data_IF_308703051711
#
_entry.id   IF_308703051711
#
_cell.length_a   1.000
_cell.length_b   1.000
_cell.length_c   1.000
_cell.angle_alpha   90.00
_cell.angle_beta   90.00
_cell.angle_gamma   90.00
#
_symmetry.space_group_name_H-M   'P 1'
#
loop_
_entity.id
_entity.type
_entity.pdbx_description
1 polymer ?
#
# COMPACT_ATOMS: atom_id res chain seq x y z
N UNK A 1 12.97 -4.60 -2.19
CA UNK A 1 12.62 -3.01 -1.78
C UNK A 1 12.33 -3.07 -0.46
N UNK A 2 13.50 -3.06 0.50
CA UNK A 2 12.68 -3.14 1.83
C UNK A 2 11.52 -1.49 2.25
N UNK A 3 11.87 -0.43 1.42
CA UNK A 3 11.10 0.69 1.57
C UNK A 3 9.78 0.41 1.16
N UNK A 4 9.30 0.08 0.45
CA UNK A 4 8.19 -0.55 -0.23
C UNK A 4 7.01 -0.83 1.23
N UNK A 5 7.65 -2.23 1.84
CA UNK A 5 7.50 -2.97 2.63
C UNK A 5 6.87 -2.21 3.92
N UNK A 6 7.98 -1.51 4.39
CA UNK A 6 8.20 -0.58 5.66
C UNK A 6 7.29 0.70 5.46
N UNK A 7 6.85 1.35 4.31
CA UNK A 7 6.23 2.27 4.08
C UNK A 7 4.49 1.34 4.21
N UNK A 8 4.44 0.45 3.39
CA UNK A 8 2.84 -0.77 3.32
C UNK A 8 2.50 -0.86 5.10
N UNK A 9 3.74 -1.07 5.81
CA UNK A 9 3.12 -1.27 7.72
C UNK A 9 2.76 -0.20 8.16
N UNK A 10 3.74 0.65 8.13
CA UNK A 10 3.34 2.27 8.56
C UNK A 10 2.04 2.91 7.64
N UNK A 11 1.51 2.03 6.93
CA UNK A 11 0.31 2.58 6.74
C UNK A 11 -1.27 1.94 6.82
N UNK A 12 -0.74 0.63 6.96
CA UNK A 12 -1.84 -0.19 7.77
C UNK A 12 -1.98 -0.26 9.30
N UNK A 13 -0.46 0.18 9.83
CA UNK A 13 -0.69 0.72 11.39
C UNK A 13 -1.09 1.50 11.37
N UNK A 14 -1.04 2.60 10.53
CA UNK A 14 -1.72 4.20 10.61
C UNK A 14 -3.46 4.20 10.10
N UNK A 15 -3.76 3.55 9.56
CA UNK A 15 -5.33 3.31 9.52
C UNK A 15 -6.14 2.04 10.22
N UNK A 16 -5.11 1.47 11.28
CA UNK A 16 -5.60 0.69 12.25
C UNK A 16 -5.75 1.62 13.10
N UNK A 17 -5.24 2.59 14.14
CA UNK A 17 -5.03 3.33 14.47
C UNK A 17 -6.11 4.30 14.12
N UNK A 18 -6.58 4.87 12.93
CA UNK A 18 -7.29 5.74 12.44
C UNK A 18 -8.84 5.59 11.97
N UNK A 19 -9.06 3.79 12.39
CA UNK A 19 -10.17 3.07 12.82
C UNK A 19 -10.28 2.34 13.89
N UNK A 20 -9.71 3.04 14.89
CA UNK A 20 -9.76 2.63 16.48
C UNK A 20 -9.84 1.11 16.94
N UNK A 21 -8.62 0.26 16.16
CA UNK A 21 -8.19 -0.58 16.48
C UNK A 21 -7.32 -1.01 17.76
N UNK A 22 -7.37 -1.86 18.52
CA UNK A 22 -6.64 -1.77 19.30
C UNK A 22 -5.39 -2.85 19.19
N UNK A 23 -4.32 -2.21 20.09
CA UNK A 23 -2.95 -3.15 19.83
C UNK A 23 -2.93 -4.30 20.01
N UNK A 24 -2.84 -5.19 19.08
CA UNK A 24 -2.88 -6.62 19.51
C UNK A 24 -4.44 -7.74 18.80
N UNK A 25 -4.80 -6.28 18.44
CA UNK A 25 -5.95 -6.80 17.59
C UNK A 25 -5.42 -7.40 16.38
N UNK A 26 -6.21 -8.89 16.33
CA UNK A 26 -5.91 -9.81 15.13
C UNK A 26 -6.87 -9.09 14.22
N UNK A 27 -6.18 -9.05 12.27
CA UNK A 27 -6.71 -8.55 11.76
C UNK A 27 -6.54 -9.95 10.26
N UNK A 28 -8.04 -9.99 9.45
CA UNK A 28 -7.51 -10.67 8.03
C UNK A 28 -7.51 -9.87 7.04
N UNK A 29 -6.02 -9.56 6.81
CA UNK A 29 -5.33 -8.90 5.90
C UNK A 29 -5.69 -9.19 4.27
N UNK A 30 -6.06 -8.66 3.29
CA UNK A 30 -5.67 -8.80 1.91
C UNK A 30 -5.16 -7.84 0.99
N UNK A 31 -4.34 -8.11 0.72
CA UNK A 31 -3.30 -6.95 -0.22
C UNK A 31 -3.37 -7.16 -1.61
N UNK A 32 -3.44 -6.14 -2.64
CA UNK A 32 -3.58 -6.11 -4.05
C UNK A 32 -2.75 -5.34 -4.82
N UNK A 33 -1.95 -5.76 -5.67
CA UNK A 33 -1.48 -5.00 -6.78
C UNK A 33 -1.14 -6.11 -8.21
N UNK A 34 -1.00 -5.14 -9.62
CA UNK A 34 -1.49 -5.33 -10.73
C UNK A 34 0.08 -5.37 -10.45
N UNK A 35 1.50 -5.58 -9.90
CA UNK A 35 2.32 -5.35 -10.46
C UNK A 35 3.30 -6.50 -10.26
N UNK A 36 3.80 -6.80 -10.83
CA UNK A 36 4.85 -8.41 -10.86
C UNK A 36 5.72 -8.17 -9.61
N UNK A 37 6.47 -7.14 -9.73
CA UNK A 37 7.80 -6.79 -8.49
C UNK A 37 7.23 -6.30 -7.45
N UNK A 38 6.17 -5.50 -7.27
CA UNK A 38 5.39 -5.52 -5.91
C UNK A 38 5.22 -6.90 -5.27
N UNK A 39 4.03 -6.99 -6.12
CA UNK A 39 3.55 -8.87 -5.20
C UNK A 39 4.88 -9.88 -4.94
N UNK A 40 6.16 -9.78 -5.45
CA UNK A 40 6.80 -10.25 -5.09
C UNK A 40 7.97 -10.16 -3.84
N UNK A 41 8.17 -8.48 -3.82
CA UNK A 41 8.21 -7.76 -2.74
C UNK A 41 7.58 -8.02 -1.44
N UNK A 42 6.08 -7.74 -1.51
CA UNK A 42 5.52 -8.21 -0.60
C UNK A 42 5.12 -9.77 -0.15
N UNK A 43 5.10 -10.60 -0.77
CA UNK A 43 5.23 -12.28 -0.42
C UNK A 43 6.75 -12.46 -0.21
N UNK A 44 7.39 -11.92 -0.46
CA UNK A 44 9.39 -12.51 0.46
C UNK A 44 9.39 -11.69 1.27
N UNK A 45 8.04 -11.00 2.02
CA UNK A 45 8.60 -10.13 3.46
C UNK A 45 7.03 -10.15 4.15
N UNK A 46 6.51 -11.17 3.71
CA UNK A 46 4.73 -11.73 4.02
C UNK A 46 4.65 -12.12 5.79
N UNK A 47 5.66 -12.99 6.18
CA UNK A 47 6.10 -13.15 7.95
C UNK A 47 5.99 -11.75 8.70
N UNK A 48 6.69 -11.13 8.21
CA UNK A 48 7.23 -9.90 8.90
C UNK A 48 5.85 -8.52 9.09
N UNK A 49 5.49 -8.52 7.54
CA UNK A 49 4.35 -7.60 7.48
C UNK A 49 3.21 -8.20 8.66
N UNK A 50 2.78 -9.31 8.52
CA UNK A 50 1.73 -10.36 8.95
C UNK A 50 1.77 -10.08 11.07
N UNK A 51 3.41 -10.39 11.29
CA UNK A 51 3.73 -9.49 12.64
C UNK A 51 3.65 -8.38 12.72
N UNK A 52 3.85 -7.29 12.13
CA UNK A 52 3.88 -6.27 12.19
C UNK A 52 2.65 -5.25 12.57
N UNK A 53 1.52 -6.10 11.82
CA UNK A 53 0.14 -5.52 11.87
C UNK A 53 -0.95 -6.40 12.00
N UNK A 54 -0.31 -7.39 12.71
CA UNK A 54 -1.24 -8.75 13.68
C UNK A 54 -1.91 -9.36 12.16
N UNK A 55 -1.72 -9.61 11.34
CA UNK A 55 -2.44 -10.17 10.47
C UNK A 55 -2.66 -11.62 10.76
N UNK A 56 -3.54 -12.46 11.07
CA UNK A 56 -3.25 -13.95 11.29
C UNK A 56 -3.82 -14.44 10.12
N UNK A 57 -4.60 -13.70 9.63
CA UNK A 57 -5.17 -14.26 7.72
C UNK A 57 -4.40 -13.00 6.96
N UNK A 58 -3.44 -13.33 5.92
CA UNK A 58 -3.01 -12.80 5.07
C UNK A 58 -2.74 -13.25 3.83
N UNK A 59 -3.89 -12.65 2.92
CA UNK A 59 -3.78 -12.75 0.98
C UNK A 59 -3.02 -11.74 0.25
N UNK A 60 -2.53 -12.34 -0.84
CA UNK A 60 -1.93 -11.53 -1.75
C UNK A 60 -2.65 -11.45 -3.28
N UNK A 61 -3.42 -10.78 -3.77
CA UNK A 61 -4.14 -10.83 -4.90
C UNK A 61 -3.16 -10.16 -6.18
N UNK A 62 -3.42 -10.28 -7.32
CA UNK A 62 -2.77 -10.09 -8.42
C UNK A 62 -3.43 -9.01 -9.14
N UNK A 63 -4.47 -8.29 -8.54
CA UNK A 63 -5.47 -7.34 -9.13
C UNK A 63 -5.35 -6.29 -7.96
N UNK A 64 -5.93 -5.08 -8.20
CA UNK A 64 -6.36 -4.00 -7.67
C UNK A 64 -7.47 -4.71 -6.69
N UNK A 65 -8.03 -4.63 -5.43
CA UNK A 65 -8.93 -4.62 -4.87
C UNK A 65 -9.82 -2.87 -4.53
N UNK A 66 -11.15 -3.11 -4.40
CA UNK A 66 -12.35 -2.85 -4.56
C UNK A 66 -12.38 -2.51 -2.92
N UNK A 67 -13.08 -0.85 -2.69
CA UNK A 67 -13.34 -0.69 -1.45
C UNK A 67 -14.85 -1.46 -1.15
N UNK A 68 -15.07 -2.47 -0.18
CA UNK A 68 -15.95 -3.21 0.15
C UNK A 68 -16.75 -3.04 2.05
N UNK A 69 -18.26 -3.45 1.37
CA UNK A 69 -18.59 -2.35 2.80
C UNK A 69 -18.04 -3.20 3.82
N UNK A 70 -18.08 -2.88 5.26
CA UNK A 70 -17.38 -3.91 6.59
C UNK A 70 -15.69 -3.87 6.47
N UNK A 71 -14.88 -3.11 5.44
CA UNK A 71 -13.52 -3.61 5.13
C UNK A 71 -12.81 -2.10 5.33
N UNK A 72 -11.82 -1.93 5.66
CA UNK A 72 -11.14 -0.76 6.02
C UNK A 72 -10.49 -1.28 4.52
N UNK A 73 -10.84 0.26 3.42
CA UNK A 73 -9.85 0.33 2.28
C UNK A 73 -9.04 1.26 2.52
N UNK A 74 -7.78 0.87 1.43
CA UNK A 74 -7.09 2.01 1.27
C UNK A 74 -6.22 1.92 0.11
N UNK A 75 -5.53 3.16 -0.75
CA UNK A 75 -4.50 2.67 -1.92
C UNK A 75 -3.46 3.50 -1.84
N UNK A 76 -2.21 3.15 -2.00
CA UNK A 76 -0.89 3.51 -2.04
C UNK A 76 -0.72 3.90 -3.32
N UNK A 77 -0.20 5.14 -3.44
CA UNK A 77 0.17 5.49 -5.08
C UNK A 77 1.76 5.36 -4.91
N UNK A 78 2.76 3.90 -6.00
CA UNK A 78 4.06 4.04 -6.19
C UNK A 78 4.89 4.97 -6.94
N UNK A 79 5.96 4.78 -7.00
CA UNK A 79 6.47 5.78 -8.09
C UNK A 79 7.27 4.66 -9.22
N UNK A 80 6.82 4.67 -10.64
CA UNK A 80 7.08 4.20 -11.27
C UNK A 80 8.40 3.54 -11.68
N UNK A 81 9.55 4.16 -11.29
CA UNK A 81 10.56 3.88 -11.12
C UNK A 81 11.34 2.94 -10.02
N UNK A 82 11.61 1.40 -10.56
CA UNK A 82 11.76 0.20 -9.60
C UNK A 82 12.84 0.56 -8.84
N UNK A 83 13.57 0.77 -8.98
CA UNK A 83 14.91 1.45 -7.88
C UNK A 83 14.22 2.22 -6.57
N UNK A 84 13.21 2.97 -7.11
CA UNK A 84 12.57 4.21 -6.56
C UNK A 84 11.88 3.49 -5.30
N UNK A 85 10.48 2.74 -5.88
CA UNK A 85 9.59 2.43 -5.47
C UNK A 85 9.01 3.15 -4.67
N UNK A 86 9.16 4.26 -4.30
CA UNK A 86 9.17 5.12 -3.31
C UNK A 86 7.05 5.34 -3.14
N UNK A 87 7.01 5.08 -1.69
CA UNK A 87 5.03 5.86 -1.99
C UNK A 87 5.11 6.95 -1.56
N UNK A 88 4.19 7.84 -2.69
CA UNK A 88 3.69 9.02 -3.14
C UNK A 88 2.61 9.41 -2.59
N UNK A 89 2.76 10.47 -1.31
CA UNK A 89 1.75 11.38 -0.91
C UNK A 89 0.57 11.64 -1.52
N UNK A 90 -0.48 11.67 -1.00
CA UNK A 90 -1.97 12.21 -1.62
C UNK A 90 -1.46 13.55 -2.47
N UNK A 91 -0.88 14.24 -1.68
CA UNK A 91 -0.76 16.08 -2.63
C UNK A 91 -0.10 15.61 -3.86
N UNK A 92 0.67 14.60 -4.14
CA UNK A 92 1.64 14.27 -5.27
C UNK A 92 0.35 13.90 -6.11
N UNK A 93 -0.81 13.29 -5.94
CA UNK A 93 -1.98 12.43 -6.46
C UNK A 93 -3.00 14.01 -7.35
N UNK A 94 -2.75 14.73 -5.85
CA UNK A 94 -3.68 16.02 -6.52
C UNK A 94 -3.08 16.96 -7.05
N UNK A 95 -1.70 16.96 -7.49
CA UNK A 95 -1.21 17.96 -8.43
C UNK A 95 -1.21 17.57 -9.74
N UNK A 96 -0.83 16.27 -9.60
CA UNK A 96 -1.16 15.33 -11.18
C UNK A 96 -1.95 15.61 -11.49
N UNK A 97 -3.23 15.58 -11.08
CA UNK A 97 -4.77 15.57 -11.34
C UNK A 97 -4.94 16.98 -11.78
N UNK A 98 -4.19 17.96 -11.23
CA UNK A 98 -4.07 19.26 -11.81
C UNK A 98 -3.22 19.76 -12.96
N UNK A 99 -2.72 18.94 -13.99
CA UNK A 99 -2.26 18.72 -14.99
C UNK A 99 -0.53 19.40 -14.95
N UNK A 100 0.08 19.59 -12.88
CA UNK A 100 1.00 19.91 -13.20
C UNK A 100 2.39 19.11 -13.29
N UNK A 101 3.56 19.65 -14.09
CA UNK A 101 4.50 18.54 -14.31
C UNK A 101 5.09 18.30 -12.73
N UNK A 102 5.12 16.98 -12.24
CA UNK A 102 5.30 16.41 -11.23
C UNK A 102 6.51 15.57 -11.05
N UNK A 103 7.57 15.59 -10.04
CA UNK A 103 8.36 14.93 -10.25
C UNK A 103 8.38 14.54 -8.89
N UNK A 104 9.29 13.14 -9.19
CA UNK A 104 8.98 12.21 -7.95
C UNK A 104 10.22 12.65 -6.68
N UNK A 105 9.61 12.91 -5.34
CA UNK A 105 10.73 13.72 -4.73
C UNK A 105 11.69 12.99 -4.20
N UNK A 106 12.11 11.46 -4.67
CA UNK A 106 12.96 10.94 -4.18
C UNK A 106 13.47 10.27 -4.96
N UNK A 107 13.48 10.53 -6.55
CA UNK A 107 14.16 9.95 -7.53
C UNK A 107 14.37 10.86 -9.00
N UNK A 108 13.63 12.33 -8.90
CA UNK A 108 13.45 13.12 -9.66
C UNK A 108 12.50 12.63 -11.14
N UNK A 109 12.41 11.41 -10.85
CA UNK A 109 11.34 10.57 -12.47
C UNK A 109 10.34 11.49 -12.19
N UNK A 110 9.84 11.68 -13.71
CA UNK A 110 8.79 12.67 -13.84
C UNK A 110 7.46 11.44 -13.84
N UNK A 111 6.39 12.24 -12.89
CA UNK A 111 5.31 11.44 -12.93
C UNK A 111 4.16 11.70 -13.84
N UNK A 112 3.78 10.28 -14.14
CA UNK A 112 2.28 10.73 -15.05
C UNK A 112 1.27 9.92 -14.20
N UNK A 113 0.20 10.23 -14.36
CA UNK A 113 -0.50 9.49 -13.49
C UNK A 113 -1.23 8.17 -14.29
N UNK A 114 -1.13 7.59 -15.70
CA UNK A 114 -0.69 6.58 -15.94
C UNK A 114 -0.19 5.77 -16.06
N UNK A 115 1.37 6.05 -15.11
CA UNK A 115 2.59 5.29 -14.55
C UNK A 115 2.58 4.91 -13.78
N UNK A 116 2.02 5.59 -12.56
CA UNK A 116 1.66 5.60 -11.31
C UNK A 116 1.44 3.71 -10.88
N UNK A 117 1.98 3.35 -10.09
CA UNK A 117 1.89 1.63 -9.61
C UNK A 117 1.52 1.53 -8.46
N UNK A 118 0.56 0.89 -8.10
CA UNK A 118 -0.46 1.03 -7.11
C UNK A 118 -0.31 0.00 -6.44
N UNK A 119 -0.39 -0.23 -4.88
CA UNK A 119 -1.23 -1.16 -3.90
C UNK A 119 -2.18 -0.88 -3.24
N UNK A 120 -3.22 -1.82 -3.03
CA UNK A 120 -4.49 -1.62 -2.47
C UNK A 120 -4.57 -2.40 -1.18
N UNK A 121 -4.88 -2.46 -0.35
CA UNK A 121 -4.98 -3.36 0.85
C UNK A 121 -6.58 -2.86 1.72
N UNK A 122 -6.80 -3.90 2.45
CA UNK A 122 -8.44 -4.37 2.63
C UNK A 122 -8.24 -5.16 3.94
N UNK A 123 -8.86 -4.48 5.21
CA UNK A 123 -8.68 -5.69 6.11
C UNK A 123 -9.98 -5.35 6.79
N UNK A 124 -10.06 -6.50 7.75
CA UNK A 124 -11.09 -6.33 9.13
C UNK A 124 -10.99 -6.79 10.05
N UNK A 125 -11.43 -6.60 10.87
CA UNK A 125 -11.57 -7.13 12.27
C UNK A 125 -11.51 -8.92 12.22
N UNK A 126 -10.48 -9.48 12.78
CA UNK A 126 -11.46 -11.02 13.41
C UNK A 126 -12.33 -11.11 14.72
N UNK A 127 -13.51 -11.91 13.63
CA UNK A 127 -14.20 -11.91 15.35
C UNK A 127 -13.98 -13.32 15.77
#
# INVERSE_FOLDING_TARGET
>A
NERVVNDLIRNIQFSRKKNEYKVGETISLVIGTNTDYLKKYIETKREIISDKVSATKFDISSEKLNEEDEKVFSELSICPNKECSATLKDNINKRLKKGSEVLCPYCNTKLEEANLKNITYNYKRET
#
